data_IF_995690488263
#
_entry.id   IF_995690488263
#
_cell.length_a   1.000
_cell.length_b   1.000
_cell.length_c   1.000
_cell.angle_alpha   90.00
_cell.angle_beta   90.00
_cell.angle_gamma   90.00
#
_symmetry.space_group_name_H-M   'P 1'
#
loop_
_entity.id
_entity.type
_entity.pdbx_description
1 polymer ?
#
# COMPACT_ATOMS: atom_id res chain seq x y z
N UNK A 1 -0.06 -5.18 4.69
CA UNK A 1 1.05 -6.21 4.89
C UNK A 1 2.31 -5.20 5.27
N UNK A 2 2.85 -4.31 6.19
CA UNK A 2 3.97 -3.83 6.53
C UNK A 2 5.07 -4.26 6.97
N UNK A 3 5.73 -4.74 5.79
CA UNK A 3 7.51 -6.25 6.22
C UNK A 3 8.56 -4.95 6.48
N UNK A 4 9.19 -4.98 7.55
CA UNK A 4 10.06 -4.15 7.82
C UNK A 4 11.35 -4.74 8.02
N UNK A 5 12.77 -4.51 7.18
CA UNK A 5 13.58 -5.78 7.56
C UNK A 5 14.87 -4.25 7.36
N UNK A 6 15.92 -4.77 8.90
CA UNK A 6 17.40 -4.36 8.39
C UNK A 6 18.38 -5.06 8.52
N UNK A 7 19.53 -4.69 7.99
CA UNK A 7 20.47 -5.72 8.03
C UNK A 7 22.06 -4.71 8.14
N UNK A 8 23.15 -4.92 8.61
CA UNK A 8 24.12 -4.19 8.56
C UNK A 8 25.10 -5.32 8.15
N UNK A 9 26.02 -4.62 6.84
CA UNK A 9 26.88 -5.73 6.53
C UNK A 9 28.33 -4.73 6.56
N UNK A 10 29.40 -5.34 6.52
CA UNK A 10 30.78 -4.59 6.53
C UNK A 10 31.37 -5.52 5.42
N UNK A 11 32.27 -4.90 4.31
CA UNK A 11 33.20 -5.72 3.28
C UNK A 11 32.15 -6.66 2.18
N UNK A 12 31.21 -6.93 1.95
CA UNK A 12 30.02 -7.66 1.71
C UNK A 12 29.69 -9.18 3.11
N UNK A 13 30.11 -8.64 3.92
CA UNK A 13 29.43 -9.90 5.28
C UNK A 13 28.40 -9.16 6.03
N UNK A 14 27.36 -9.91 6.24
CA UNK A 14 26.21 -9.73 6.86
C UNK A 14 26.44 -9.77 8.64
N UNK A 15 26.72 -8.56 9.09
CA UNK A 15 27.34 -8.63 10.65
C UNK A 15 25.93 -8.78 11.27
N UNK A 16 24.85 -8.41 10.98
CA UNK A 16 23.63 -8.37 11.95
C UNK A 16 22.19 -8.47 10.83
N UNK A 17 21.25 -9.17 11.06
CA UNK A 17 19.85 -8.96 10.46
C UNK A 17 19.01 -8.93 11.71
N UNK A 18 17.99 -7.75 11.57
CA UNK A 18 16.96 -7.63 11.92
C UNK A 18 15.93 -7.67 11.49
N UNK A 19 15.07 -8.73 11.18
CA UNK A 19 13.88 -8.87 10.98
C UNK A 19 12.73 -8.32 11.50
N UNK A 20 11.70 -7.20 11.77
CA UNK A 20 10.34 -7.12 12.52
C UNK A 20 9.87 -8.68 12.58
N UNK A 21 10.10 -9.68 13.21
CA UNK A 21 9.22 -10.73 13.29
C UNK A 21 7.82 -10.65 14.07
N UNK A 22 7.78 -9.70 14.39
CA UNK A 22 6.43 -9.40 15.32
C UNK A 22 5.14 -9.07 13.88
N UNK A 23 5.85 -8.54 12.88
CA UNK A 23 4.50 -8.34 11.89
C UNK A 23 4.37 -9.38 10.81
N UNK A 24 4.90 -10.36 10.74
CA UNK A 24 4.18 -11.98 10.26
C UNK A 24 3.11 -12.38 10.92
N UNK A 25 1.85 -12.59 9.99
CA UNK A 25 0.73 -12.54 11.00
C UNK A 25 0.22 -12.11 11.94
N UNK A 26 0.59 -10.82 11.73
CA UNK A 26 0.12 -8.96 12.83
C UNK A 26 -1.32 -9.17 12.50
N UNK A 27 -1.78 -9.53 11.12
CA UNK A 27 -2.94 -8.70 10.85
C UNK A 27 -3.91 -9.98 10.35
N UNK A 28 -4.63 -11.10 11.07
CA UNK A 28 -5.57 -11.88 10.29
C UNK A 28 -6.73 -11.25 10.13
N UNK A 29 -7.64 -10.59 9.40
CA UNK A 29 -8.91 -10.43 9.45
C UNK A 29 -9.31 -11.51 8.57
N UNK A 30 -11.27 -11.08 8.76
CA UNK A 30 -11.89 -11.69 7.93
C UNK A 30 -13.12 -10.77 7.63
N UNK A 31 -14.09 -11.04 7.41
CA UNK A 31 -15.49 -10.28 7.46
C UNK A 31 -16.21 -10.91 8.50
N UNK A 32 -16.30 -9.26 9.79
CA UNK A 32 -17.48 -9.68 10.02
C UNK A 32 -18.78 -10.63 10.39
N UNK A 33 -19.44 -11.42 11.07
CA UNK A 33 -20.31 -11.94 10.74
C UNK A 33 -21.67 -10.31 10.52
N UNK A 34 -22.79 -10.69 10.35
CA UNK A 34 -23.85 -9.54 9.69
C UNK A 34 -23.29 -8.47 9.88
N UNK A 35 -21.81 -7.45 9.47
CA UNK A 35 -21.44 -6.56 8.94
C UNK A 35 -20.19 -6.45 8.18
N UNK A 36 -20.15 -5.64 7.27
CA UNK A 36 -18.87 -5.34 6.40
C UNK A 36 -17.47 -4.52 7.48
N UNK A 37 -17.54 -4.64 8.37
CA UNK A 37 -16.03 -4.49 9.24
C UNK A 37 -15.50 -5.46 9.28
N UNK A 38 -14.10 -5.20 8.98
CA UNK A 38 -13.01 -6.44 9.53
C UNK A 38 -12.97 -6.52 10.85
N UNK A 39 -13.27 -8.34 11.02
CA UNK A 39 -13.05 -8.54 12.49
C UNK A 39 -11.27 -9.53 12.59
N UNK A 40 -10.58 -9.26 13.75
CA UNK A 40 -9.48 -9.57 13.73
C UNK A 40 -9.43 -10.60 14.36
N UNK A 41 -8.85 -12.20 13.75
CA UNK A 41 -8.59 -13.53 14.37
C UNK A 41 -7.09 -13.46 14.77
N UNK A 42 -6.19 -12.03 14.26
CA UNK A 42 -5.00 -12.40 14.76
C UNK A 42 -4.63 -12.98 15.99
N UNK A 43 -5.41 -12.80 17.59
CA UNK A 43 -5.38 -13.43 18.40
C UNK A 43 -5.42 -15.10 18.15
N UNK A 44 -6.47 -15.47 17.91
CA UNK A 44 -7.01 -16.95 17.72
C UNK A 44 -5.74 -17.87 16.67
N UNK A 45 -5.32 -17.21 15.73
CA UNK A 45 -3.95 -17.76 15.25
C UNK A 45 -3.20 -17.70 15.69
N UNK A 46 -2.54 -16.72 16.66
CA UNK A 46 -0.96 -16.50 17.58
C UNK A 46 -0.87 -17.94 18.44
N UNK A 47 -2.36 -18.02 19.14
CA UNK A 47 -2.11 -18.84 20.42
C UNK A 47 -2.31 -20.67 19.72
N UNK A 48 -2.50 -20.57 18.44
CA UNK A 48 -2.42 -21.60 17.85
C UNK A 48 -0.63 -22.07 17.67
N UNK A 49 -0.39 -20.77 17.16
CA UNK A 49 1.29 -21.05 16.92
C UNK A 49 2.02 -20.92 18.78
N UNK A 50 1.45 -20.54 19.65
CA UNK A 50 2.10 -20.76 20.64
C UNK A 50 2.24 -21.50 21.51
N UNK A 51 1.30 -23.16 21.19
CA UNK A 51 1.50 -24.47 21.82
C UNK A 51 2.15 -24.98 21.37
N UNK A 52 3.35 -24.47 20.16
CA UNK A 52 3.88 -24.95 19.47
C UNK A 52 5.15 -25.10 19.87
N UNK A 53 5.87 -23.46 20.39
CA UNK A 53 7.54 -23.37 21.10
C UNK A 53 7.35 -21.93 21.39
N UNK A 54 8.10 -21.57 22.27
CA UNK A 54 8.57 -20.54 23.14
C UNK A 54 7.65 -18.82 23.06
N UNK A 55 8.08 -18.37 24.60
CA UNK A 55 7.31 -17.27 25.09
C UNK A 55 8.12 -15.69 24.18
N UNK A 56 6.98 -14.54 24.24
CA UNK A 56 7.02 -13.31 24.11
C UNK A 56 7.58 -12.54 24.68
N UNK A 57 8.82 -12.54 24.89
CA UNK A 57 9.64 -11.26 25.62
C UNK A 57 9.38 -10.30 24.32
N UNK A 58 8.67 -9.44 24.84
CA UNK A 58 8.16 -8.03 24.23
C UNK A 58 9.45 -6.62 24.59
N UNK A 59 9.05 -5.96 23.70
CA UNK A 59 9.63 -4.45 23.40
C UNK A 59 10.87 -4.14 23.52
N UNK A 60 11.20 -3.00 22.27
CA UNK A 60 12.27 -1.86 22.56
C UNK A 60 13.11 -2.32 23.18
N UNK A 61 14.11 -3.28 23.20
CA UNK A 61 15.51 -2.97 24.11
C UNK A 61 16.29 -3.99 23.08
N UNK A 62 16.72 -4.36 21.78
CA UNK A 62 17.52 -4.41 21.24
C UNK A 62 18.52 -3.50 20.69
N UNK A 63 18.97 -2.45 21.44
CA UNK A 63 20.14 -1.77 21.85
C UNK A 63 21.02 -2.39 22.51
N UNK A 64 21.21 -3.84 22.37
CA UNK A 64 22.05 -4.45 23.23
C UNK A 64 23.16 -5.20 22.90
N UNK A 65 23.22 -5.08 21.20
CA UNK A 65 23.89 -5.92 19.93
C UNK A 65 25.43 -5.15 19.16
N UNK A 66 25.69 -4.25 19.49
CA UNK A 66 27.02 -3.26 19.01
C UNK A 66 27.30 -2.29 19.78
N UNK A 67 28.54 -2.60 20.34
CA UNK A 67 30.08 -2.42 21.09
C UNK A 67 30.18 -0.81 20.30
N UNK A 68 30.12 -0.89 18.93
CA UNK A 68 31.12 0.39 18.17
C UNK A 68 29.94 1.24 17.20
N UNK A 69 28.88 0.59 17.00
CA UNK A 69 27.75 1.79 16.41
C UNK A 69 26.60 1.68 16.45
N UNK A 70 25.76 2.95 17.25
CA UNK A 70 24.44 2.78 17.81
C UNK A 70 24.02 3.88 16.18
N UNK A 71 23.44 2.88 15.36
CA UNK A 71 23.09 3.60 14.21
C UNK A 71 21.63 3.23 14.36
N UNK A 72 20.89 3.48 14.69
CA UNK A 72 19.39 4.28 14.53
C UNK A 72 18.50 4.45 12.85
N UNK A 73 18.32 3.70 11.84
CA UNK A 73 17.62 4.61 10.98
C UNK A 73 16.27 4.28 10.94
N UNK A 74 15.51 4.95 11.56
CA UNK A 74 13.91 5.01 11.21
C UNK A 74 14.06 6.16 10.27
N UNK A 75 12.69 4.49 9.49
CA UNK A 75 11.77 5.06 8.15
C UNK A 75 10.45 5.41 9.08
N UNK A 76 10.54 7.18 8.82
CA UNK A 76 9.23 7.19 8.78
C UNK A 76 8.37 7.91 8.02
N UNK A 77 7.37 6.78 7.25
CA UNK A 77 6.89 7.47 6.27
C UNK A 77 5.28 8.25 6.39
N UNK A 78 5.09 9.39 6.35
CA UNK A 78 3.93 10.42 6.08
C UNK A 78 3.08 10.43 4.95
N UNK A 79 2.05 9.96 4.74
CA UNK A 79 1.06 9.68 3.44
C UNK A 79 0.33 11.45 3.08
N UNK A 80 0.82 11.78 2.10
CA UNK A 80 -0.54 12.87 1.77
C UNK A 80 -0.61 12.39 0.62
N UNK A 81 -1.74 11.56 0.73
CA UNK A 81 -2.61 11.10 -0.76
C UNK A 81 -3.55 12.83 -0.99
N UNK A 82 -3.11 14.11 -1.28
CA UNK A 82 -3.98 14.77 -2.29
C UNK A 82 -2.91 14.76 -3.32
N UNK A 83 -3.09 14.43 -4.48
CA UNK A 83 -2.78 15.07 -5.87
C UNK A 83 -0.90 14.71 -6.19
N UNK A 84 -1.00 13.28 -5.71
CA UNK A 84 0.30 12.19 -6.60
C UNK A 84 1.64 13.05 -6.51
N UNK A 85 1.78 14.11 -5.43
CA UNK A 85 2.92 15.21 -5.71
C UNK A 85 4.02 14.60 -5.05
N UNK A 86 4.08 14.32 -3.90
CA UNK A 86 5.16 14.20 -2.79
C UNK A 86 4.90 13.02 -1.86
N UNK A 87 5.86 12.41 -1.59
CA UNK A 87 6.39 11.54 -0.73
C UNK A 87 7.62 12.22 0.15
N UNK A 88 7.15 11.92 1.33
CA UNK A 88 8.19 12.33 2.53
C UNK A 88 8.55 11.36 3.32
N UNK A 89 9.62 10.73 3.29
CA UNK A 89 10.11 10.44 4.05
C UNK A 89 11.02 11.19 4.96
N UNK A 90 10.93 10.72 6.31
CA UNK A 90 11.56 11.36 7.54
C UNK A 90 12.24 10.46 7.86
N UNK A 91 13.14 10.36 8.11
CA UNK A 91 14.78 9.58 8.57
C UNK A 91 14.77 10.16 10.31
N UNK A 92 14.68 9.72 11.04
CA UNK A 92 15.46 10.14 12.38
C UNK A 92 16.49 9.39 12.66
N UNK A 93 17.76 9.70 12.94
CA UNK A 93 19.00 9.13 12.87
C UNK A 93 19.86 9.61 14.15
N UNK A 94 20.53 8.62 14.93
CA UNK A 94 21.07 9.60 16.22
C UNK A 94 22.12 8.28 16.35
N UNK A 95 23.31 9.00 16.29
CA UNK A 95 25.04 9.10 16.45
C UNK A 95 24.92 8.67 17.83
N UNK A 96 25.83 7.78 18.30
CA UNK A 96 26.49 7.61 19.44
C UNK A 96 27.89 8.14 19.53
N UNK A 97 28.45 8.81 20.84
CA UNK A 97 29.55 9.47 21.30
C UNK A 97 30.37 9.36 20.19
N UNK A 98 31.46 8.59 18.98
CA UNK A 98 32.33 7.99 18.45
C UNK A 98 32.77 8.54 17.41
N UNK A 99 31.69 9.21 16.30
CA UNK A 99 31.71 9.69 15.13
C UNK A 99 32.64 10.95 15.15
N UNK A 100 33.45 11.64 16.32
CA UNK A 100 33.53 12.67 16.53
C UNK A 100 35.26 13.03 15.42
N UNK A 101 35.63 12.21 14.54
CA UNK A 101 36.77 12.70 13.94
C UNK A 101 37.14 11.88 12.35
N UNK A 102 35.69 12.01 11.45
CA UNK A 102 36.11 11.93 10.20
C UNK A 102 35.47 12.72 9.03
N UNK A 103 35.95 13.50 8.30
CA UNK A 103 35.37 14.52 7.26
C UNK A 103 34.87 13.81 6.10
N UNK A 104 34.10 12.52 6.42
CA UNK A 104 33.33 12.23 5.12
C UNK A 104 32.55 11.79 5.75
N UNK A 105 31.12 12.15 4.78
CA UNK A 105 30.33 12.69 4.86
C UNK A 105 29.54 10.72 4.11
N UNK A 106 28.46 10.75 5.34
CA UNK A 106 28.25 9.30 4.82
C UNK A 106 27.01 8.92 3.64
N UNK A 107 27.10 8.29 2.16
CA UNK A 107 26.40 8.04 1.51
C UNK A 107 25.12 7.43 1.42
N UNK A 108 24.27 7.79 1.31
CA UNK A 108 22.45 7.61 0.82
C UNK A 108 22.41 6.84 -0.20
N UNK A 109 21.68 5.96 -0.09
CA UNK A 109 21.09 5.06 -1.60
C UNK A 109 19.73 4.48 -1.46
N UNK A 110 18.37 5.31 -1.72
CA UNK A 110 17.40 4.92 -1.68
C UNK A 110 16.60 4.27 -3.40
N UNK A 111 16.18 3.37 -2.93
CA UNK A 111 15.31 2.89 -4.08
C UNK A 111 14.09 2.60 -3.36
N UNK A 112 13.64 2.23 -4.80
CA UNK A 112 11.85 1.94 -4.31
C UNK A 112 11.50 0.65 -5.71
N UNK A 113 10.93 0.07 -5.38
CA UNK A 113 10.39 -1.48 -6.32
C UNK A 113 8.90 -1.49 -5.54
N UNK A 114 8.44 -1.78 -7.03
CA UNK A 114 6.92 -2.12 -7.24
C UNK A 114 7.15 -4.02 -6.94
N UNK A 115 6.37 -4.37 -5.88
CA UNK A 115 6.12 -5.86 -5.83
C UNK A 115 4.75 -6.33 -5.96
N UNK A 116 4.62 -7.81 -6.37
CA UNK A 116 3.60 -8.23 -6.15
C UNK A 116 3.23 -8.84 -4.67
N UNK A 117 1.87 -9.08 -4.34
CA UNK A 117 1.44 -9.51 -2.76
C UNK A 117 1.92 -10.81 -2.40
N UNK A 118 2.55 -11.67 -3.25
CA UNK A 118 3.42 -12.88 -2.50
C UNK A 118 4.98 -12.26 -2.57
N UNK A 119 5.57 -10.87 -2.35
CA UNK A 119 6.59 -10.53 -2.03
C UNK A 119 7.57 -10.61 -3.48
N UNK A 120 7.49 -11.10 -4.08
CA UNK A 120 8.05 -10.81 -5.62
C UNK A 120 8.14 -9.45 -6.22
N UNK A 121 9.14 -9.31 -6.57
CA UNK A 121 9.32 -7.79 -7.40
C UNK A 121 9.35 -8.01 -8.49
N UNK A 122 8.08 -6.76 -9.20
CA UNK A 122 7.60 -6.69 -10.50
C UNK A 122 9.03 -5.67 -10.53
N UNK A 123 9.86 -6.24 -11.82
CA UNK A 123 11.63 -5.76 -12.49
C UNK A 123 10.98 -4.46 -12.60
N UNK A 124 11.44 -3.32 -12.16
CA UNK A 124 12.35 -2.37 -12.35
C UNK A 124 12.19 -1.79 -11.28
N UNK A 125 14.03 -1.01 -10.94
CA UNK A 125 13.82 0.20 -9.77
C UNK A 125 13.38 1.48 -10.26
N UNK A 126 12.67 1.75 -9.04
CA UNK A 126 11.93 2.94 -9.34
C UNK A 126 13.21 4.11 -9.80
N UNK A 127 13.43 4.15 -8.40
CA UNK A 127 14.87 5.66 -8.25
C UNK A 127 15.79 4.90 -8.02
N UNK A 128 16.89 5.43 -7.70
CA UNK A 128 17.61 5.72 -7.08
C UNK A 128 18.92 7.22 -6.71
N UNK A 129 18.89 7.21 -5.37
CA UNK A 129 19.43 8.57 -5.27
C UNK A 129 20.60 8.67 -4.60
N UNK A 130 21.82 9.33 -4.80
CA UNK A 130 23.28 9.36 -3.75
C UNK A 130 23.13 10.58 -3.13
N UNK A 131 23.25 10.76 -2.21
CA UNK A 131 23.44 12.07 -0.77
C UNK A 131 24.45 12.06 -0.31
N UNK A 132 25.20 13.38 -0.13
CA UNK A 132 26.18 13.04 1.22
C UNK A 132 25.81 14.40 2.05
N UNK A 133 25.70 13.72 3.06
CA UNK A 133 25.63 14.17 4.16
C UNK A 133 26.51 15.09 5.07
N UNK A 134 26.51 16.23 5.51
CA UNK A 134 27.57 16.76 6.33
C UNK A 134 26.79 16.61 7.91
N UNK A 135 28.33 16.73 9.16
CA UNK A 135 27.72 15.95 10.40
C UNK A 135 26.88 16.43 10.69
N UNK A 136 25.36 16.13 11.59
CA UNK A 136 24.43 16.45 12.08
C UNK A 136 23.91 15.14 13.00
N UNK A 137 23.44 15.46 13.86
CA UNK A 137 23.24 14.98 15.20
C UNK A 137 21.94 14.04 14.54
N UNK A 138 20.96 14.22 13.79
CA UNK A 138 19.44 13.90 13.50
C UNK A 138 19.66 14.65 12.40
N UNK A 139 19.39 13.81 11.31
CA UNK A 139 19.31 14.54 10.04
C UNK A 139 17.47 13.65 9.43
N UNK A 140 16.76 14.73 9.00
CA UNK A 140 15.25 14.20 8.00
C UNK A 140 15.53 14.60 6.72
N UNK A 141 15.72 13.47 5.84
CA UNK A 141 16.01 13.62 4.58
C UNK A 141 14.52 13.04 3.59
N UNK A 142 14.20 14.23 2.88
CA UNK A 142 12.93 13.84 1.72
C UNK A 142 12.98 13.86 0.52
N UNK A 143 12.33 12.27 0.51
CA UNK A 143 12.81 12.23 -1.03
C UNK A 143 11.07 12.12 -1.84
N UNK A 144 11.25 12.73 -3.03
CA UNK A 144 9.96 12.89 -3.94
C UNK A 144 9.72 11.71 -4.86
N UNK A 145 9.70 10.81 -5.16
CA UNK A 145 9.25 9.99 -6.27
C UNK A 145 8.12 10.90 -6.92
N UNK A 146 8.46 10.69 -8.34
CA UNK A 146 6.97 11.08 -9.27
C UNK A 146 6.57 10.14 -10.12
N UNK A 147 5.05 10.34 -10.33
CA UNK A 147 4.50 9.59 -10.72
C UNK A 147 5.10 8.77 -12.07
N UNK A 148 5.18 9.52 -12.82
CA UNK A 148 6.04 8.56 -13.78
C UNK A 148 7.59 8.17 -13.95
N UNK A 149 7.54 7.87 -12.96
CA UNK A 149 8.76 6.96 -12.24
C UNK A 149 8.43 5.52 -12.14
N UNK A 150 6.19 4.98 -11.96
CA UNK A 150 6.16 4.61 -11.38
C UNK A 150 4.57 4.09 -11.96
N UNK A 151 4.04 4.87 -12.98
CA UNK A 151 3.21 4.87 -13.50
C UNK A 151 2.81 3.58 -14.13
N UNK A 152 3.84 3.12 -14.97
CA UNK A 152 3.82 2.13 -15.76
C UNK A 152 3.61 0.62 -14.99
N UNK A 153 3.78 0.49 -13.65
CA UNK A 153 4.22 -0.23 -12.55
C UNK A 153 3.07 -0.44 -11.21
N UNK A 154 2.19 0.54 -11.51
CA UNK A 154 0.60 0.43 -11.20
C UNK A 154 -0.15 -0.64 -11.54
N UNK A 155 0.51 -1.45 -12.59
CA UNK A 155 -0.44 -2.36 -13.28
C UNK A 155 -0.25 -3.80 -12.36
N UNK A 156 -1.14 -3.44 -11.30
CA UNK A 156 -1.41 -4.73 -10.12
C UNK A 156 -1.98 -4.44 -8.91
N UNK A 157 -1.37 -4.73 -7.99
CA UNK A 157 -1.96 -4.44 -6.68
C UNK A 157 -1.29 -3.27 -5.80
N UNK A 158 -1.07 -2.61 -6.60
CA UNK A 158 -0.16 -1.21 -6.05
C UNK A 158 0.56 -0.99 -4.71
N UNK A 159 1.25 -2.59 -4.36
CA UNK A 159 2.64 -2.77 -3.46
C UNK A 159 3.54 -2.04 -3.66
N UNK A 160 4.47 -1.08 -3.11
CA UNK A 160 5.38 -0.57 -3.44
C UNK A 160 6.22 -0.78 -2.32
N UNK A 161 7.66 -0.98 -2.47
CA UNK A 161 8.53 -1.12 -1.21
C UNK A 161 9.65 -0.16 -1.50
N UNK A 162 9.93 0.87 -0.24
CA UNK A 162 10.67 1.02 -0.37
C UNK A 162 11.97 0.84 0.50
N UNK A 163 13.56 1.24 -0.21
CA UNK A 163 14.05 0.87 0.97
C UNK A 163 15.34 1.73 0.48
N UNK A 164 16.19 1.65 1.96
CA UNK A 164 17.05 2.88 2.04
C UNK A 164 18.45 2.19 2.60
N UNK A 165 19.67 2.36 1.65
CA UNK A 165 20.79 2.02 2.51
C UNK A 165 21.88 3.36 2.71
N UNK A 166 22.32 3.27 3.74
CA UNK A 166 23.35 4.13 4.10
C UNK A 166 24.59 3.35 4.23
N UNK A 167 25.70 4.15 3.50
CA UNK A 167 26.98 3.68 3.76
C UNK A 167 28.05 4.63 4.62
N UNK A 168 28.53 4.30 5.09
CA UNK A 168 29.99 4.66 6.04
C UNK A 168 31.23 4.36 4.80
N UNK A 169 31.68 5.93 4.39
CA UNK A 169 32.75 5.99 3.14
C UNK A 169 34.09 5.00 4.03
N UNK A 170 34.13 5.51 5.57
CA UNK A 170 35.22 5.15 6.29
C UNK A 170 35.13 4.16 6.97
N UNK A 171 34.29 3.25 7.83
CA UNK A 171 33.86 1.75 8.42
C UNK A 171 33.51 1.13 6.96
N UNK A 172 33.47 1.12 5.98
CA UNK A 172 32.69 0.31 4.57
C UNK A 172 31.46 -0.05 5.23
N UNK A 173 30.77 0.14 6.59
CA UNK A 173 29.58 -0.46 7.14
C UNK A 173 28.65 0.35 6.15
N UNK A 174 27.37 -0.86 6.15
CA UNK A 174 26.09 -0.33 5.50
C UNK A 174 24.66 -0.71 6.14
N UNK A 175 24.19 0.11 6.53
CA UNK A 175 22.71 -0.08 7.20
C UNK A 175 21.31 0.25 6.05
N UNK A 176 20.51 -0.71 6.33
CA UNK A 176 19.44 -0.74 5.17
C UNK A 176 18.33 -0.77 5.88
N UNK A 177 17.12 -0.19 6.10
CA UNK A 177 16.02 -0.10 6.24
C UNK A 177 14.64 0.16 4.91
N UNK A 178 14.03 -0.91 5.15
CA UNK A 178 12.88 -1.03 4.44
C UNK A 178 11.42 -0.83 4.69
N UNK A 179 10.07 -0.23 3.86
CA UNK A 179 8.98 -0.48 4.31
C UNK A 179 8.01 -1.31 3.18
N UNK A 180 6.82 -1.64 3.10
CA UNK A 180 6.21 -1.71 2.49
C UNK A 180 5.02 -1.38 2.35
N UNK A 181 4.17 -0.67 1.41
CA UNK A 181 3.07 0.11 1.15
C UNK A 181 2.07 -0.06 0.08
N UNK A 182 0.55 -0.13 -0.04
CA UNK A 182 -0.41 0.12 -1.12
C UNK A 182 -0.68 1.29 -1.39
N UNK A 183 -0.22 1.72 -2.37
CA UNK A 183 -0.45 2.83 -3.68
C UNK A 183 -2.05 2.99 -4.00
N UNK A 184 -2.89 4.02 -3.23
CA UNK A 184 -4.57 3.91 -3.18
C UNK A 184 -4.46 4.41 -4.43
N UNK A 185 -5.86 3.68 -4.67
CA UNK A 185 -6.40 3.60 -6.24
C UNK A 185 -7.48 4.59 -6.31
N UNK A 186 -7.50 5.33 -7.41
CA UNK A 186 -8.99 5.82 -7.32
C UNK A 186 -10.63 5.37 -6.64
N UNK A 187 -11.24 5.97 -6.11
CA UNK A 187 -12.23 5.10 -5.45
C UNK A 187 -14.04 5.46 -6.82
N UNK A 188 -14.51 4.57 -7.00
CA UNK A 188 -15.75 4.12 -7.85
C UNK A 188 -16.79 4.68 -6.72
N UNK A 189 -17.63 5.69 -6.87
CA UNK A 189 -18.88 6.09 -5.99
C UNK A 189 -20.14 5.21 -6.77
N UNK A 190 -21.10 4.96 -6.01
CA UNK A 190 -21.54 4.09 -6.39
C UNK A 190 -22.79 4.95 -6.05
N UNK A 191 -24.43 5.39 -6.27
CA UNK A 191 -25.46 5.93 -5.56
C UNK A 191 -26.55 5.51 -6.25
N UNK A 192 -27.22 4.74 -5.49
CA UNK A 192 -28.70 4.29 -5.73
C UNK A 192 -30.19 5.44 -5.93
N UNK A 193 -30.32 5.09 -7.32
CA UNK A 193 -31.30 6.69 -7.56
C UNK A 193 -32.75 6.01 -6.28
N UNK A 194 -33.10 7.00 -5.21
CA UNK A 194 -34.30 7.05 -4.71
C UNK A 194 -34.21 6.10 -3.48
N UNK A 195 -32.97 6.15 -2.90
CA UNK A 195 -32.01 5.52 -2.13
C UNK A 195 -31.78 4.14 -2.35
N UNK A 196 -31.65 3.28 -1.09
CA UNK A 196 -30.83 2.25 -0.75
C UNK A 196 -32.20 1.06 -0.53
N UNK A 197 -33.31 1.33 -0.29
CA UNK A 197 -34.62 1.11 0.24
C UNK A 197 -35.05 0.72 -1.37
N UNK A 198 -34.84 -0.62 -2.21
CA UNK A 198 -35.54 -1.02 -3.29
C UNK A 198 -36.45 -2.16 -3.52
N UNK A 199 -37.60 -1.96 -4.39
CA UNK A 199 -38.51 -2.92 -4.79
C UNK A 199 -38.36 -4.13 -5.38
N UNK A 200 -38.85 -5.28 -4.93
CA UNK A 200 -38.06 -6.95 -6.11
C UNK A 200 -39.49 -6.42 -6.97
N UNK A 201 -38.91 -6.75 -8.55
CA UNK A 201 -39.60 -6.57 -9.45
C UNK A 201 -39.55 -5.47 -9.93
N UNK A 202 -39.46 -4.05 -9.14
CA UNK A 202 -39.49 -3.04 -10.36
C UNK A 202 -37.89 -2.82 -10.35
N UNK A 203 -38.34 -2.07 -11.96
CA UNK A 203 -36.89 -1.07 -12.05
C UNK A 203 -36.37 -0.29 -11.26
N UNK A 204 -35.24 0.17 -11.28
CA UNK A 204 -34.42 0.60 -10.01
C UNK A 204 -32.88 1.08 -11.06
N UNK A 205 -32.18 2.10 -10.44
CA UNK A 205 -30.67 2.35 -11.39
C UNK A 205 -29.77 3.30 -10.18
N UNK A 206 -28.68 2.49 -10.51
CA UNK A 206 -27.34 3.24 -9.68
C UNK A 206 -26.64 4.22 -10.92
N UNK A 207 -26.04 5.42 -10.37
CA UNK A 207 -25.37 5.93 -10.91
C UNK A 207 -23.88 5.82 -10.73
N UNK A 208 -23.00 5.24 -11.12
CA UNK A 208 -21.58 4.55 -11.24
C UNK A 208 -20.79 5.44 -11.84
N UNK A 209 -20.06 6.33 -10.81
CA UNK A 209 -19.26 7.53 -11.39
C UNK A 209 -17.81 7.36 -10.87
N UNK A 210 -16.43 7.75 -11.64
CA UNK A 210 -15.43 7.77 -10.96
C UNK A 210 -14.84 9.08 -11.41
N UNK A 211 -13.76 9.22 -10.96
CA UNK A 211 -12.99 10.71 -10.93
C UNK A 211 -12.10 9.96 -11.17
N UNK A 212 -11.09 10.57 -12.57
CA UNK A 212 -9.97 9.88 -12.60
C UNK A 212 -8.90 10.50 -11.74
N UNK A 213 -8.46 10.16 -10.70
CA UNK A 213 -7.29 10.73 -9.78
C UNK A 213 -5.61 10.60 -10.71
N UNK A 214 -5.54 10.29 -11.56
CA UNK A 214 -3.99 10.07 -11.92
C UNK A 214 -3.69 11.35 -12.78
N UNK A 215 -2.44 11.39 -12.59
CA UNK A 215 -2.22 12.45 -13.62
C UNK A 215 -1.77 12.33 -14.74
N UNK A 216 -2.54 11.44 -15.96
CA UNK A 216 -2.13 10.74 -17.24
C UNK A 216 -3.61 9.98 -17.45
N UNK A 217 -4.32 10.29 -18.73
CA UNK A 217 -5.41 9.46 -19.25
C UNK A 217 -5.66 7.55 -18.75
N UNK A 218 -6.71 7.40 -19.05
CA UNK A 218 -6.67 6.14 -18.51
C UNK A 218 -6.98 5.37 -20.05
N UNK A 219 -6.45 4.84 -20.80
CA UNK A 219 -6.40 3.74 -22.10
C UNK A 219 -7.03 2.58 -21.34
N UNK A 220 -8.04 2.25 -22.48
CA UNK A 220 -8.66 0.79 -23.03
C UNK A 220 -9.57 0.79 -21.63
N UNK A 221 -10.35 1.99 -20.69
CA UNK A 221 -11.25 1.76 -19.81
C UNK A 221 -12.14 0.90 -19.57
N UNK A 222 -12.85 0.09 -18.93
CA UNK A 222 -13.88 -1.25 -18.77
C UNK A 222 -14.50 -0.58 -17.53
N UNK A 223 -15.40 0.40 -17.69
CA UNK A 223 -16.11 -0.11 -16.14
C UNK A 223 -17.37 -1.07 -16.57
N UNK A 224 -17.23 -2.01 -15.26
CA UNK A 224 -18.13 -3.22 -15.09
C UNK A 224 -19.09 -3.28 -13.68
N UNK A 225 -20.66 -2.90 -14.01
CA UNK A 225 -21.17 -3.21 -12.59
C UNK A 225 -21.94 -4.57 -13.04
N UNK A 226 -21.88 -5.30 -11.63
CA UNK A 226 -22.73 -6.51 -11.34
C UNK A 226 -23.09 -6.55 -9.86
N UNK A 227 -24.29 -7.50 -9.95
CA UNK A 227 -24.94 -7.97 -8.71
C UNK A 227 -25.82 -9.15 -8.63
N UNK A 228 -25.21 -9.51 -7.28
CA UNK A 228 -26.40 -11.44 -7.67
C UNK A 228 -27.60 -11.04 -6.97
N UNK A 229 -28.82 -11.34 -7.80
CA UNK A 229 -29.70 -10.81 -7.71
C UNK A 229 -30.69 -9.71 -7.66
N UNK A 230 -29.72 -8.52 -8.51
CA UNK A 230 -30.11 -8.04 -8.83
C UNK A 230 -30.12 -7.10 -10.33
N UNK A 231 -28.88 -7.88 -10.96
CA UNK A 231 -28.29 -7.55 -12.72
C UNK A 231 -28.48 -8.98 -12.59
N UNK A 232 -29.17 -9.55 -14.20
CA UNK A 232 -28.89 -10.73 -14.83
C UNK A 232 -27.42 -10.32 -15.43
N UNK A 233 -26.06 -10.98 -14.85
CA UNK A 233 -24.83 -10.93 -15.33
C UNK A 233 -24.09 -9.88 -15.12
N UNK A 234 -23.01 -9.15 -16.32
CA UNK A 234 -22.30 -7.84 -16.29
C UNK A 234 -22.75 -6.74 -17.23
N UNK A 235 -23.00 -5.63 -16.71
CA UNK A 235 -22.90 -4.13 -17.30
C UNK A 235 -21.44 -3.71 -17.54
N UNK A 236 -21.32 -4.22 -19.01
CA UNK A 236 -19.65 -3.72 -19.22
C UNK A 236 -19.75 -2.26 -20.12
N UNK A 237 -19.61 -1.42 -19.82
CA UNK A 237 -18.74 -0.58 -20.61
C UNK A 237 -17.61 0.14 -21.10
N UNK A 238 -17.33 0.07 -22.18
CA UNK A 238 -16.15 0.76 -22.38
C UNK A 238 -16.07 2.57 -22.49
N UNK A 239 -15.01 3.13 -21.76
CA UNK A 239 -15.53 4.04 -21.51
C UNK A 239 -13.94 4.97 -22.20
N UNK A 240 -14.51 5.92 -22.88
CA UNK A 240 -13.53 6.50 -24.20
C UNK A 240 -12.41 7.85 -23.25
N UNK A 241 -11.11 7.03 -23.26
CA UNK A 241 -10.25 7.67 -22.64
C UNK A 241 -9.83 8.68 -21.44
N UNK A 242 -10.43 8.58 -19.94
CA UNK A 242 -10.93 9.83 -19.59
C UNK A 242 -9.62 10.40 -19.13
N UNK A 243 -9.61 11.84 -19.23
CA UNK A 243 -8.38 13.03 -18.48
C UNK A 243 -8.19 13.43 -17.78
N UNK A 244 -7.20 13.26 -16.93
CA UNK A 244 -6.83 13.46 -15.53
C UNK A 244 -8.30 14.46 -15.08
N UNK A 245 -8.76 14.28 -13.72
CA UNK A 245 -9.42 14.75 -13.09
C UNK A 245 -10.47 14.79 -13.65
N UNK A 246 -10.76 14.53 -15.01
CA UNK A 246 -12.25 14.02 -15.63
C UNK A 246 -13.14 12.59 -14.75
N UNK A 247 -14.51 13.13 -14.81
CA UNK A 247 -15.26 12.15 -13.93
C UNK A 247 -16.04 11.70 -15.12
N UNK A 248 -16.58 10.43 -15.02
CA UNK A 248 -17.28 8.85 -16.02
C UNK A 248 -18.39 8.79 -15.02
N UNK A 249 -19.43 8.88 -15.80
CA UNK A 249 -20.74 8.37 -14.78
C UNK A 249 -21.52 7.71 -15.38
N UNK A 250 -21.92 6.64 -14.93
CA UNK A 250 -22.56 5.43 -15.76
C UNK A 250 -24.32 5.20 -14.58
N UNK A 251 -25.21 5.76 -15.33
CA UNK A 251 -26.42 5.09 -15.12
C UNK A 251 -26.64 3.33 -15.28
N UNK A 252 -27.07 2.54 -14.38
CA UNK A 252 -27.17 1.01 -14.79
C UNK A 252 -28.40 1.24 -14.29
N UNK A 253 -29.10 0.67 -14.76
CA UNK A 253 -30.51 -0.39 -14.63
C UNK A 253 -30.54 -1.36 -13.91
N UNK A 254 -31.48 -1.75 -13.48
CA UNK A 254 -31.67 -3.20 -12.45
C UNK A 254 -32.71 -3.86 -11.86
N UNK A 255 -33.16 -4.83 -11.86
CA UNK A 255 -34.42 -5.21 -11.47
C UNK A 255 -34.29 -6.57 -10.49
N UNK A 256 -34.58 -6.55 -9.29
CA UNK A 256 -33.88 -7.39 -8.64
C UNK A 256 -35.21 -8.84 -8.39
N UNK A 257 -34.13 -9.59 -8.39
CA UNK A 257 -35.36 -10.74 -8.58
C UNK A 257 -35.22 -11.39 -7.21
N UNK A 258 -34.59 -10.84 -6.35
CA UNK A 258 -34.37 -11.62 -4.57
C UNK A 258 -34.65 -10.63 -3.90
N UNK A 259 -35.31 -11.37 -2.69
CA UNK A 259 -35.49 -10.19 -1.55
C UNK A 259 -34.49 -10.13 -0.47
N UNK A 260 -33.82 -9.20 0.63
CA UNK A 260 -33.14 -9.66 1.33
C UNK A 260 -31.80 -8.39 1.33
N UNK A 261 -31.20 -8.17 1.74
CA UNK A 261 -30.18 -7.23 1.97
C UNK A 261 -29.23 -8.09 0.10
N UNK A 262 -28.97 -6.76 -0.89
CA UNK A 262 -27.79 -7.34 -2.13
C UNK A 262 -26.81 -6.03 -2.32
N UNK A 263 -25.57 -6.36 -2.57
CA UNK A 263 -24.84 -5.84 -3.16
C UNK A 263 -24.55 -5.43 -4.71
N UNK A 264 -24.50 -4.12 -4.99
CA UNK A 264 -24.20 -3.28 -6.32
C UNK A 264 -22.59 -3.32 -6.64
N UNK A 265 -21.85 -4.42 -6.90
CA UNK A 265 -20.55 -4.03 -7.26
C UNK A 265 -19.95 -3.42 -8.75
N UNK A 266 -19.40 -2.61 -8.13
CA UNK A 266 -18.37 -1.64 -9.61
C UNK A 266 -17.48 -1.97 -9.60
N UNK A 267 -16.57 -2.13 -11.11
CA UNK A 267 -15.37 -2.25 -11.24
C UNK A 267 -14.67 -1.80 -12.36
N UNK A 268 -13.23 -0.66 -12.55
CA UNK A 268 -12.49 -0.67 -13.41
C UNK A 268 -11.80 -1.46 -13.97
N UNK A 269 -11.28 -1.97 -15.10
CA UNK A 269 -10.15 -2.17 -15.39
C UNK A 269 -9.53 -1.40 -16.11
N UNK A 270 -8.65 -0.97 -16.65
CA UNK A 270 -7.51 0.19 -17.40
C UNK A 270 -5.91 -0.53 -17.83
N UNK A 271 -5.97 0.32 -18.91
CA UNK A 271 -3.94 0.09 -19.40
C UNK A 271 -3.84 -1.36 -19.59
N UNK A 272 -4.81 -2.21 -19.43
CA UNK A 272 -4.37 -3.46 -20.39
C UNK A 272 -4.23 -4.22 -18.43
N UNK A 273 -4.25 -3.61 -17.42
CA UNK A 273 -4.07 -3.63 -15.94
C UNK A 273 -4.62 -5.20 -15.44
N UNK A 274 -3.54 -6.19 -15.36
CA UNK A 274 -4.14 -7.10 -14.21
C UNK A 274 -5.16 -6.72 -13.32
N UNK A 275 -4.97 -5.94 -12.61
CA UNK A 275 -5.98 -5.26 -11.53
C UNK A 275 -6.84 -4.22 -11.21
N UNK A 276 -8.09 -4.35 -10.77
CA UNK A 276 -9.17 -3.82 -11.43
C UNK A 276 -9.34 -2.89 -9.92
N UNK A 277 -9.82 -1.63 -10.09
CA UNK A 277 -10.70 -0.66 -9.04
C UNK A 277 -11.43 -1.47 -8.82
N UNK A 278 -11.81 -1.47 -7.23
CA UNK A 278 -13.65 -2.08 -7.17
C UNK A 278 -13.80 -1.32 -6.13
N UNK A 279 -15.68 -1.15 -5.85
CA UNK A 279 -16.15 -0.35 -4.79
C UNK A 279 -17.53 -1.39 -4.94
N UNK A 280 -18.44 -1.03 -3.83
CA UNK A 280 -19.57 -1.97 -3.66
C UNK A 280 -20.60 -0.70 -3.33
N UNK A 281 -21.67 -1.40 -3.44
CA UNK A 281 -22.58 -0.40 -2.13
C UNK A 281 -23.94 -1.49 -1.93
N UNK A 282 -24.40 -1.39 -0.78
CA UNK A 282 -25.44 -1.75 -0.47
C UNK A 282 -26.21 -1.56 -0.25
N UNK A 283 -27.77 -2.77 -1.45
CA UNK A 283 -28.93 -2.04 -0.69
C UNK A 283 -29.89 -2.66 -0.03
N UNK A 284 -31.01 -2.66 0.46
CA UNK A 284 -32.30 -3.59 0.96
C UNK A 284 -33.53 -3.74 -0.23
N UNK A 285 -33.26 -5.20 -0.52
CA UNK A 285 -34.56 -5.66 -1.51
C UNK A 285 -35.66 -5.88 -0.69
N UNK A 286 -36.99 -5.14 -0.43
CA UNK A 286 -38.18 -6.03 0.00
C UNK A 286 -39.43 -5.94 -1.50
N UNK A 287 -40.21 -6.70 -0.70
CA UNK A 287 -41.21 -8.07 -1.91
C UNK A 287 -42.32 -6.66 -2.15
#
# INVERSE_FOLDING_TARGET
MRRSMRTLSLDGLVLGRSVDTPRVGSHILTKNVGSDGPQSLTYCANIMKSHATVEPLFCCQDAKFFHHLFLICLLCMTFFVQQFRVWRLTKCQRWGRTFACSSQSPQEHVNAQTKEYNGSPQGTQISSFILHHEQVMILSVHHQIPYSEYENMLVGEGLLNVAVVIKDELTEERVLASEEFNIIAPQISIEVVGGDNIQQKKEHSALVSLTNGFAMPLSSAVLTAEGSGLLEGKDQTKVCLPQPGQTIERKVSFTPTTTGTKLVQASLAYNNSSTAIRSFHKVSVFA
#
